data_IF_363548287112
#
_entry.id   IF_363548287112
#
_cell.length_a   1.000
_cell.length_b   1.000
_cell.length_c   1.000
_cell.angle_alpha   90.00
_cell.angle_beta   90.00
_cell.angle_gamma   90.00
#
_symmetry.space_group_name_H-M   'P 1'
#
loop_
_entity.id
_entity.type
_entity.pdbx_description
1 polymer ?
#
# COMPACT_ATOMS: atom_id res chain seq x y z
N UNK A 1 -44.45 39.43 12.68
CA UNK A 1 -43.32 39.20 11.90
C UNK A 1 -42.25 38.92 12.40
N UNK A 2 -41.49 37.88 12.51
CA UNK A 2 -40.58 37.41 12.98
C UNK A 2 -39.82 36.26 11.42
N UNK A 3 -38.79 37.02 11.12
CA UNK A 3 -38.33 36.20 10.08
C UNK A 3 -37.46 35.26 10.91
N UNK A 4 -37.57 34.12 10.22
CA UNK A 4 -36.04 33.50 10.95
C UNK A 4 -34.85 33.41 10.03
N UNK A 5 -33.64 33.54 10.73
CA UNK A 5 -32.35 33.75 10.35
C UNK A 5 -31.55 32.33 9.67
N UNK A 6 -31.29 32.39 8.54
CA UNK A 6 -30.56 31.02 8.00
C UNK A 6 -29.15 30.63 8.71
N UNK A 7 -29.53 29.47 9.18
CA UNK A 7 -28.56 28.97 10.00
C UNK A 7 -27.87 28.11 8.78
N UNK A 8 -26.54 28.75 8.40
CA UNK A 8 -25.35 28.00 7.96
C UNK A 8 -25.25 27.04 8.24
N UNK A 9 -25.78 25.83 7.60
CA UNK A 9 -24.87 24.31 7.72
C UNK A 9 -23.22 24.50 7.11
N UNK A 10 -22.15 24.52 7.61
CA UNK A 10 -20.78 24.39 7.04
C UNK A 10 -20.86 22.68 7.37
N UNK A 11 -20.56 22.33 6.01
CA UNK A 11 -20.08 20.76 5.72
C UNK A 11 -19.01 20.77 5.76
N UNK A 12 -18.40 19.94 6.87
CA UNK A 12 -17.04 19.52 6.60
C UNK A 12 -16.98 18.08 6.09
N UNK A 13 -16.34 18.60 5.34
CA UNK A 13 -15.49 17.63 3.92
C UNK A 13 -14.63 16.84 4.92
N UNK A 14 -14.86 15.44 5.30
CA UNK A 14 -13.98 14.64 5.78
C UNK A 14 -12.95 14.28 4.59
N UNK A 15 -11.15 14.40 4.47
CA UNK A 15 -10.49 14.18 3.44
C UNK A 15 -11.08 12.71 3.51
N UNK A 16 -11.25 12.02 2.29
CA UNK A 16 -11.38 10.45 2.01
C UNK A 16 -9.78 10.24 2.39
N UNK A 17 -9.13 8.91 2.83
CA UNK A 17 -8.00 8.51 2.58
C UNK A 17 -8.41 7.63 1.66
N UNK A 18 -7.16 7.92 0.55
CA UNK A 18 -6.99 6.94 -0.72
C UNK A 18 -6.33 5.94 -0.30
N UNK A 19 -7.48 4.88 -0.33
CA UNK A 19 -7.36 3.28 0.04
C UNK A 19 -6.63 2.85 -1.18
N UNK A 20 -5.33 2.02 -1.32
CA UNK A 20 -5.03 0.93 -2.19
C UNK A 20 -5.99 0.24 -2.81
N UNK A 21 -6.39 -0.12 -3.53
CA UNK A 21 -6.54 -1.43 -4.11
C UNK A 21 -6.45 -1.87 -5.51
N UNK A 22 -6.73 -3.12 -6.03
CA UNK A 22 -6.11 -3.97 -7.07
C UNK A 22 -6.58 -3.09 -8.51
N UNK A 23 -7.71 -2.06 -8.48
CA UNK A 23 -8.51 -1.27 -9.39
C UNK A 23 -7.53 -0.12 -9.53
N UNK A 24 -7.13 0.73 -8.19
CA UNK A 24 -6.11 1.75 -8.45
C UNK A 24 -4.46 1.90 -8.68
N UNK A 25 -3.98 0.65 -8.12
CA UNK A 25 -2.55 0.47 -7.78
C UNK A 25 -2.70 -1.30 -8.03
N UNK A 26 -2.20 -1.68 -9.58
CA UNK A 26 -2.37 -2.85 -9.69
C UNK A 26 -1.23 -3.55 -9.46
N UNK A 27 -0.31 -3.09 -9.31
CA UNK A 27 1.05 -3.42 -9.48
C UNK A 27 1.70 -2.83 -8.42
N UNK A 28 2.72 -3.07 -7.87
CA UNK A 28 4.14 -2.83 -7.07
C UNK A 28 5.36 -2.18 -8.39
N UNK A 29 5.29 -0.84 -7.59
CA UNK A 29 6.78 0.08 -7.95
C UNK A 29 7.45 0.17 -7.37
N UNK A 30 8.67 0.26 -7.78
CA UNK A 30 9.86 0.22 -6.35
C UNK A 30 10.94 0.71 -7.22
N UNK A 31 11.89 1.63 -5.92
CA UNK A 31 12.78 1.88 -6.70
C UNK A 31 14.50 0.62 -6.21
N UNK A 32 15.07 0.26 -7.48
CA UNK A 32 15.68 -1.14 -7.11
C UNK A 32 17.48 0.00 -7.12
N UNK A 33 17.90 -0.61 -5.87
CA UNK A 33 19.61 0.13 -6.28
C UNK A 33 20.36 -1.23 -6.93
N UNK A 34 20.93 -0.75 -8.01
CA UNK A 34 21.99 -1.81 -8.93
C UNK A 34 23.34 -1.66 -8.78
N UNK A 35 23.85 -2.31 -9.55
CA UNK A 35 25.41 -1.54 -9.76
C UNK A 35 26.32 -2.29 -10.93
N UNK A 36 26.43 -1.35 -12.17
CA UNK A 36 26.78 -1.68 -13.61
C UNK A 36 28.38 -0.80 -13.50
N UNK A 37 29.42 -1.18 -13.82
CA UNK A 37 30.28 -0.77 -14.39
C UNK A 37 31.19 -0.19 -12.94
N UNK A 38 31.30 -0.17 -11.97
CA UNK A 38 32.08 0.42 -10.58
C UNK A 38 31.18 1.42 -10.16
N UNK A 39 29.62 1.11 -10.65
CA UNK A 39 28.68 2.74 -10.39
C UNK A 39 27.64 1.99 -9.81
N UNK A 40 27.28 2.93 -8.86
CA UNK A 40 25.69 2.63 -8.40
C UNK A 40 24.39 3.14 -9.35
N UNK A 41 23.31 2.28 -9.53
CA UNK A 41 22.59 3.23 -10.15
C UNK A 41 20.99 2.55 -9.53
N UNK A 42 20.04 3.65 -9.94
CA UNK A 42 18.70 3.60 -8.86
C UNK A 42 17.67 3.52 -10.49
N UNK A 43 16.92 1.80 -9.92
CA UNK A 43 16.36 1.60 -11.70
C UNK A 43 15.24 1.92 -10.99
N UNK A 44 13.86 2.14 -11.58
CA UNK A 44 12.17 2.23 -11.58
C UNK A 44 11.70 0.76 -11.83
N UNK A 45 11.27 0.32 -11.16
CA UNK A 45 10.88 -1.37 -11.07
C UNK A 45 9.32 -1.35 -11.24
N UNK A 46 8.79 -2.27 -12.16
CA UNK A 46 7.81 -2.57 -12.02
C UNK A 46 7.44 -4.24 -11.85
N UNK A 47 6.48 -4.33 -10.17
CA UNK A 47 7.03 -6.28 -10.46
C UNK A 47 5.95 -6.97 -11.00
N UNK A 48 6.09 -7.73 -11.70
CA UNK A 48 5.00 -8.21 -13.17
C UNK A 48 3.41 -8.90 -12.49
N UNK A 49 3.85 -9.65 -11.12
CA UNK A 49 3.22 -9.99 -10.36
C UNK A 49 2.16 -9.49 -9.74
N UNK A 50 0.49 -8.74 -9.82
CA UNK A 50 -0.15 -8.03 -9.99
C UNK A 50 -0.78 -8.65 -8.03
N UNK A 51 -1.24 -7.13 -7.56
CA UNK A 51 -1.64 -7.50 -6.65
C UNK A 51 -3.13 -8.15 -6.37
N UNK A 52 -3.69 -8.80 -5.39
CA UNK A 52 -4.87 -9.52 -5.25
C UNK A 52 -5.18 -9.06 -3.65
N UNK A 53 -6.28 -9.36 -3.80
CA UNK A 53 -6.69 -9.19 -1.66
C UNK A 53 -6.61 -10.57 -0.94
N UNK A 54 -6.45 -10.83 -0.08
CA UNK A 54 -5.98 -11.78 0.47
C UNK A 54 -7.10 -12.16 1.44
N UNK A 55 -7.00 -13.76 1.58
CA UNK A 55 -8.06 -14.66 2.31
C UNK A 55 -7.73 -14.70 3.53
N UNK A 56 -6.30 -14.44 3.82
CA UNK A 56 -5.38 -15.22 5.45
C UNK A 56 -5.97 -14.54 6.42
N UNK A 57 -6.52 -15.66 7.28
CA UNK A 57 -6.71 -15.19 8.45
C UNK A 57 -5.57 -13.68 9.28
N UNK A 58 -5.99 -12.98 9.84
CA UNK A 58 -5.28 -11.56 9.93
C UNK A 58 -4.75 -10.64 9.55
N UNK A 59 -5.17 -11.06 7.99
CA UNK A 59 -4.76 -9.91 7.34
C UNK A 59 -6.07 -9.92 6.08
N UNK A 60 -6.86 -10.71 6.28
CA UNK A 60 -7.95 -10.63 5.45
C UNK A 60 -8.73 -9.28 4.46
N UNK A 61 -8.51 -9.30 3.03
CA UNK A 61 -8.84 -7.94 2.59
C UNK A 61 -8.04 -6.71 2.27
N UNK A 62 -6.62 -7.42 3.02
CA UNK A 62 -5.64 -6.81 2.62
C UNK A 62 -5.13 -6.39 1.15
N UNK A 63 -4.18 -5.57 0.44
CA UNK A 63 -3.51 -6.56 -0.49
C UNK A 63 -1.72 -7.15 -0.40
N UNK A 64 -1.71 -8.21 -1.44
CA UNK A 64 -0.78 -9.48 -1.44
C UNK A 64 -0.46 -9.57 -2.56
N UNK A 65 0.96 -9.72 -3.07
CA UNK A 65 1.46 -10.19 -4.00
C UNK A 65 2.24 -11.17 -3.90
N UNK A 66 3.06 -12.05 -4.18
CA UNK A 66 4.45 -12.90 -4.36
C UNK A 66 5.25 -12.15 -5.07
N UNK A 67 6.74 -12.43 -4.47
CA UNK A 67 7.64 -12.13 -4.71
C UNK A 67 8.47 -13.27 -5.51
N UNK A 68 7.60 -13.59 -6.40
CA UNK A 68 8.31 -14.68 -7.10
C UNK A 68 9.01 -15.65 -6.56
N UNK A 69 10.18 -15.79 -6.84
CA UNK A 69 11.52 -17.06 -6.74
C UNK A 69 12.35 -16.83 -5.42
N UNK A 70 11.63 -15.90 -4.84
CA UNK A 70 12.00 -15.80 -3.51
C UNK A 70 11.25 -16.75 -2.24
N UNK A 71 11.30 -17.94 -2.19
CA UNK A 71 11.65 -18.96 -1.32
C UNK A 71 9.90 -18.51 -0.57
N UNK A 72 9.03 -18.58 -1.63
CA UNK A 72 7.43 -18.44 -1.25
C UNK A 72 6.96 -17.39 -0.57
N UNK A 73 7.89 -16.18 -0.77
CA UNK A 73 7.33 -14.71 -0.29
C UNK A 73 6.32 -13.74 -0.19
N UNK A 74 5.77 -13.59 0.00
CA UNK A 74 5.07 -12.62 -0.20
C UNK A 74 4.54 -11.14 0.08
N UNK A 75 4.58 -10.34 -0.39
CA UNK A 75 4.15 -9.12 0.35
C UNK A 75 3.18 -8.06 0.40
N UNK A 76 2.61 -7.64 1.42
CA UNK A 76 1.46 -7.05 2.13
C UNK A 76 1.17 -5.78 2.18
N UNK A 77 0.22 -5.08 1.66
CA UNK A 77 -0.35 -3.59 2.13
C UNK A 77 -1.29 -3.76 3.12
N UNK A 78 -1.07 -3.82 4.42
CA UNK A 78 -2.04 -3.60 5.40
C UNK A 78 -2.11 -1.96 5.46
N UNK A 79 -3.40 -2.04 5.53
CA UNK A 79 -4.30 -0.42 5.66
C UNK A 79 -4.21 0.21 6.65
N UNK A 80 -3.96 1.59 6.97
CA UNK A 80 -3.59 2.24 8.51
C UNK A 80 -5.01 1.95 9.03
N UNK A 81 -5.20 1.44 10.44
CA UNK A 81 -5.89 0.96 11.63
C UNK A 81 -7.02 -0.30 10.96
N UNK A 82 -6.12 -0.80 10.55
CA UNK A 82 -6.69 -2.33 10.14
C UNK A 82 -6.32 -3.23 11.70
N UNK A 83 -7.87 -3.80 11.68
CA UNK A 83 -7.76 -4.91 12.88
C UNK A 83 -7.60 -6.14 12.28
N UNK A 84 -6.83 -6.84 12.63
CA UNK A 84 -6.59 -8.32 12.09
C UNK A 84 -6.78 -8.79 12.58
N UNK A 85 -7.62 -8.69 14.19
CA UNK A 85 -8.10 -9.38 15.60
C UNK A 85 -6.72 -10.33 15.86
N UNK A 86 -7.08 -10.84 16.73
CA UNK A 86 -6.02 -12.00 17.38
C UNK A 86 -5.30 -13.10 16.79
N UNK A 87 -3.91 -12.89 16.13
CA UNK A 87 -3.24 -13.78 15.26
C UNK A 87 -1.61 -14.18 16.21
N UNK A 88 -1.60 -15.72 16.07
CA UNK A 88 -0.38 -15.80 16.33
C UNK A 88 0.43 -16.19 15.41
N UNK A 89 1.54 -15.66 15.16
CA UNK A 89 2.40 -15.34 13.77
C UNK A 89 3.12 -16.73 13.54
N UNK A 90 2.64 -17.35 12.41
CA UNK A 90 3.54 -18.82 12.40
C UNK A 90 4.51 -18.55 11.87
N UNK A 91 5.25 -17.54 11.14
CA UNK A 91 6.50 -17.53 10.52
C UNK A 91 7.37 -15.97 10.80
N UNK A 92 8.68 -15.72 10.48
CA UNK A 92 8.97 -14.37 10.64
C UNK A 92 8.43 -13.63 9.61
N UNK A 93 8.07 -12.34 9.62
CA UNK A 93 7.70 -11.16 9.33
C UNK A 93 8.60 -10.07 9.08
N UNK A 94 9.30 -9.18 8.19
CA UNK A 94 9.53 -8.43 8.22
C UNK A 94 8.82 -6.93 8.32
N UNK A 95 8.51 -5.70 9.00
CA UNK A 95 7.71 -4.82 8.89
C UNK A 95 8.43 -3.69 8.33
N UNK A 96 8.57 -2.92 7.39
CA UNK A 96 8.71 -1.95 6.98
C UNK A 96 8.07 -0.33 7.17
N UNK A 97 8.70 0.28 7.70
CA UNK A 97 8.29 1.82 8.09
C UNK A 97 8.81 2.50 6.91
N UNK A 98 8.00 3.48 5.76
CA UNK A 98 9.20 3.95 4.91
C UNK A 98 8.04 4.67 3.50
N UNK A 99 8.32 5.43 3.21
CA UNK A 99 7.75 5.92 1.97
C UNK A 99 9.01 6.71 1.22
N UNK A 100 9.08 5.21 0.20
CA UNK A 100 9.86 5.75 -1.24
C UNK A 100 9.14 6.20 -2.26
N UNK A 101 9.06 6.93 -2.82
CA UNK A 101 8.42 7.60 -3.70
C UNK A 101 9.81 7.21 -5.66
N UNK A 102 9.31 6.22 -6.23
CA UNK A 102 10.02 6.52 -7.83
C UNK A 102 9.51 7.28 -8.28
N UNK A 103 10.37 8.82 -8.66
CA UNK A 103 9.87 9.13 -9.84
C UNK A 103 10.82 9.12 -11.48
N UNK A 104 10.12 8.89 -12.09
CA UNK A 104 11.06 8.65 -13.34
C UNK A 104 11.73 10.38 -13.52
N UNK A 105 12.92 10.25 -13.91
CA UNK A 105 13.87 11.14 -14.23
C UNK A 105 13.58 11.45 -15.41
N UNK A 106 12.54 13.19 -15.13
CA UNK A 106 12.88 14.14 -16.87
C UNK A 106 13.42 14.95 -16.74
#
# INVERSE_FOLDING_TARGET
MLLPSPLTLASLALPAAAQLSTLTTPHLNLTALTAADGESTLECWQLANPFRQSTESGITGSLQLSLGELANATYSVIPARFDGGFHHAPAFQYVLDGRARCRRAD
#
